data_IF_772066931096
#
_entry.id   IF_772066931096
#
_cell.length_a   1.000
_cell.length_b   1.000
_cell.length_c   1.000
_cell.angle_alpha   90.00
_cell.angle_beta   90.00
_cell.angle_gamma   90.00
#
_symmetry.space_group_name_H-M   'P 1'
#
loop_
_entity.id
_entity.type
_entity.pdbx_description
1 polymer ?
#
# COMPACT_ATOMS: atom_id res chain seq x y z
N UNK A 1 -18.43 31.53 -9.65
CA UNK A 1 -17.24 30.22 -9.78
C UNK A 1 -17.03 29.99 -8.40
N UNK A 2 -17.91 29.03 -7.79
CA UNK A 2 -17.95 28.03 -6.40
C UNK A 2 -16.40 26.84 -7.27
N UNK A 3 -15.99 27.53 -6.22
CA UNK A 3 -14.36 26.45 -6.24
C UNK A 3 -14.44 24.51 -6.00
N UNK A 4 -14.54 24.34 -6.60
CA UNK A 4 -14.69 22.69 -6.52
C UNK A 4 -13.93 21.82 -4.97
N UNK A 5 -14.53 21.61 -4.02
CA UNK A 5 -13.53 20.92 -3.47
C UNK A 5 -14.40 19.66 -3.79
N UNK A 6 -13.24 19.14 -4.71
CA UNK A 6 -13.46 17.79 -5.27
C UNK A 6 -12.41 16.55 -4.97
N UNK A 7 -13.08 16.09 -3.61
CA UNK A 7 -12.94 14.16 -4.24
C UNK A 7 -11.53 13.79 -4.27
N UNK A 8 -10.42 13.87 -2.95
CA UNK A 8 -9.87 12.71 -2.61
C UNK A 8 -10.62 11.30 -2.46
N UNK A 9 -12.54 11.45 -1.91
CA UNK A 9 -12.91 10.64 -1.45
C UNK A 9 -12.98 9.31 -2.37
N UNK A 10 -13.32 9.91 -3.95
CA UNK A 10 -13.45 8.86 -4.85
C UNK A 10 -12.34 8.56 -5.81
N UNK A 11 -11.07 9.76 -6.35
CA UNK A 11 -10.21 9.19 -6.58
C UNK A 11 -9.14 8.18 -5.91
N UNK A 12 -9.35 8.51 -4.87
CA UNK A 12 -8.06 7.54 -3.87
C UNK A 12 -8.58 6.52 -3.31
N UNK A 13 -9.99 6.62 -3.35
CA UNK A 13 -10.82 5.26 -2.63
C UNK A 13 -10.40 3.67 -4.05
N UNK A 14 -10.67 3.90 -4.68
CA UNK A 14 -10.20 3.02 -5.98
C UNK A 14 -8.81 2.65 -5.69
N UNK A 15 -8.02 4.34 -5.55
CA UNK A 15 -6.40 3.91 -5.35
C UNK A 15 -6.28 2.76 -4.19
N UNK A 16 -6.50 3.25 -3.19
CA UNK A 16 -5.94 2.70 -1.64
C UNK A 16 -6.73 1.17 -1.43
N UNK A 17 -7.85 0.50 -2.46
CA UNK A 17 -8.33 -0.41 -2.85
C UNK A 17 -7.39 -1.16 -4.04
N UNK A 18 -6.64 -0.56 -4.95
CA UNK A 18 -6.03 -1.48 -5.67
C UNK A 18 -4.81 -1.46 -4.92
N UNK A 19 -4.07 -0.65 -3.63
CA UNK A 19 -2.73 -0.98 -3.42
C UNK A 19 -2.78 -1.62 -2.36
N UNK A 20 -3.81 -2.21 -1.53
CA UNK A 20 -4.50 -2.80 -0.45
C UNK A 20 -4.71 -4.35 -1.21
N UNK A 21 -4.82 -4.44 -2.50
CA UNK A 21 -5.01 -5.87 -3.64
C UNK A 21 -3.72 -5.99 -3.59
N UNK A 22 -2.73 -5.33 -4.17
CA UNK A 22 -1.25 -5.17 -4.65
C UNK A 22 -0.63 -6.00 -3.36
N UNK A 23 -0.92 -5.29 -2.18
CA UNK A 23 -0.21 -5.64 -1.58
C UNK A 23 -0.48 -7.17 -0.95
N UNK A 24 -1.53 -7.75 -1.26
CA UNK A 24 -1.83 -8.88 -0.73
C UNK A 24 -1.40 -9.84 -2.00
N UNK A 25 -1.42 -9.23 -2.83
CA UNK A 25 -0.80 -10.36 -4.05
C UNK A 25 0.38 -10.06 -3.96
N UNK A 26 1.72 -9.24 -3.65
CA UNK A 26 3.03 -9.44 -3.32
C UNK A 26 3.11 -10.00 -2.13
N UNK A 27 2.59 -10.31 -1.10
CA UNK A 27 2.62 -11.18 0.12
C UNK A 27 2.20 -12.87 -0.46
N UNK A 28 1.29 -12.65 -0.47
CA UNK A 28 0.58 -14.09 -1.41
C UNK A 28 1.75 -14.76 -2.20
N UNK A 29 2.11 -14.43 -3.47
CA UNK A 29 3.60 -14.34 -4.25
C UNK A 29 4.83 -14.71 -3.23
N UNK A 30 5.37 -13.54 -2.26
CA UNK A 30 6.56 -13.88 -1.73
C UNK A 30 6.31 -15.22 -0.45
N UNK A 31 5.13 -15.55 0.08
CA UNK A 31 4.80 -16.66 0.80
C UNK A 31 5.10 -18.28 -0.23
N UNK A 32 4.39 -17.86 -1.49
CA UNK A 32 4.55 -18.98 -2.60
C UNK A 32 6.04 -19.81 -3.28
N UNK A 33 7.01 -18.30 -3.02
CA UNK A 33 8.47 -18.38 -3.18
C UNK A 33 8.70 -19.05 -2.32
N UNK A 34 8.60 -19.13 -0.70
CA UNK A 34 9.14 -19.25 0.51
C UNK A 34 8.60 -20.63 0.84
N UNK A 35 7.82 -21.11 0.30
CA UNK A 35 7.36 -22.51 0.07
C UNK A 35 7.72 -23.59 -0.91
N UNK A 36 8.38 -22.95 -1.99
CA UNK A 36 9.15 -23.26 -3.13
C UNK A 36 10.32 -23.87 -2.28
N UNK A 37 11.47 -22.89 -1.84
CA UNK A 37 12.44 -23.14 -1.40
C UNK A 37 12.62 -24.30 -0.34
N UNK A 38 11.69 -24.21 0.51
CA UNK A 38 11.15 -25.91 1.45
C UNK A 38 11.75 -27.02 0.69
N UNK A 39 11.22 -27.13 -0.77
CA UNK A 39 11.27 -28.41 -1.70
C UNK A 39 12.11 -28.41 -2.98
N UNK A 40 13.08 -27.36 -2.68
CA UNK A 40 14.14 -27.32 -4.13
C UNK A 40 15.60 -27.66 -2.80
N UNK A 41 16.44 -28.64 -3.84
CA UNK A 41 17.76 -28.93 -3.31
C UNK A 41 18.89 -28.67 -4.48
N UNK A 42 18.34 -27.87 -5.36
CA UNK A 42 19.84 -27.23 -6.37
C UNK A 42 20.05 -25.74 -5.58
N UNK A 43 21.12 -25.32 -5.83
CA UNK A 43 21.95 -24.24 -5.22
C UNK A 43 21.36 -23.19 -5.96
N UNK A 44 21.69 -22.95 -6.91
CA UNK A 44 21.19 -21.93 -8.20
C UNK A 44 19.72 -21.34 -8.15
N UNK A 45 19.26 -22.44 -7.85
CA UNK A 45 17.38 -21.88 -7.89
C UNK A 45 17.21 -21.62 -6.62
N UNK A 46 17.70 -22.03 -5.14
CA UNK A 46 17.25 -21.02 -3.97
C UNK A 46 18.20 -20.04 -4.23
N UNK A 47 19.11 -19.13 -4.79
CA UNK A 47 19.40 -18.76 -4.66
C UNK A 47 18.54 -17.32 -5.90
N UNK A 48 18.13 -17.97 -6.81
CA UNK A 48 17.06 -17.26 -7.63
C UNK A 48 15.58 -17.02 -6.94
N UNK A 49 15.45 -18.02 -6.15
CA UNK A 49 13.92 -17.77 -5.27
C UNK A 49 14.70 -16.64 -4.20
N UNK A 50 15.66 -16.82 -3.62
CA UNK A 50 15.88 -15.70 -2.11
C UNK A 50 16.00 -14.68 -2.98
N UNK A 51 16.16 -14.15 -4.20
CA UNK A 51 16.22 -12.82 -4.49
C UNK A 51 14.98 -12.29 -4.96
N UNK A 52 14.23 -13.37 -5.61
CA UNK A 52 12.77 -13.33 -5.85
C UNK A 52 12.34 -12.49 -4.49
N UNK A 53 12.32 -13.59 -2.77
CA UNK A 53 11.88 -13.15 -2.14
C UNK A 53 11.70 -11.89 -1.67
N UNK A 54 12.91 -11.64 -1.78
CA UNK A 54 13.62 -9.95 -1.20
C UNK A 54 13.11 -9.01 -2.40
N UNK A 55 13.05 -9.03 -3.63
CA UNK A 55 12.29 -8.38 -4.13
C UNK A 55 10.85 -8.15 -4.12
N UNK A 56 9.76 -9.25 -3.84
CA UNK A 56 8.73 -9.03 -3.27
C UNK A 56 8.49 -8.44 -1.85
N UNK A 57 9.23 -8.57 -1.41
CA UNK A 57 9.39 -7.84 0.31
C UNK A 57 9.95 -6.22 0.08
N UNK A 58 10.86 -6.38 -0.90
CA UNK A 58 11.32 -4.50 -0.95
C UNK A 58 9.60 -3.86 -1.59
N UNK A 59 9.02 -4.63 -2.64
CA UNK A 59 7.52 -4.16 -2.97
C UNK A 59 6.61 -4.12 -2.10
N UNK A 60 6.22 -4.90 -1.37
CA UNK A 60 5.39 -4.70 0.30
C UNK A 60 5.67 -3.79 0.47
N UNK A 61 7.37 -3.62 1.07
CA UNK A 61 7.55 -2.38 2.47
C UNK A 61 7.12 -1.13 1.27
N UNK A 62 7.11 -0.91 -0.21
CA UNK A 62 7.28 -0.02 -0.97
C UNK A 62 5.52 0.91 -0.92
N UNK A 63 4.74 -0.43 -0.80
CA UNK A 63 3.44 0.08 -0.85
C UNK A 63 2.49 -0.05 0.81
N UNK A 64 3.08 -0.24 1.71
CA UNK A 64 3.04 0.11 3.14
C UNK A 64 3.44 1.55 3.16
N UNK A 65 4.86 1.94 2.99
CA UNK A 65 4.71 3.42 3.13
C UNK A 65 3.78 4.45 2.38
N UNK A 66 3.33 3.72 0.95
CA UNK A 66 2.48 4.80 0.43
C UNK A 66 1.24 4.61 0.72
N UNK A 67 0.78 3.75 1.11
CA UNK A 67 -0.63 3.56 1.66
C UNK A 67 -0.44 4.64 3.63
N UNK A 68 0.42 4.31 4.25
CA UNK A 68 0.70 5.44 5.00
C UNK A 68 0.87 6.58 4.97
N UNK A 69 1.73 7.45 3.94
CA UNK A 69 1.56 8.52 3.40
C UNK A 69 0.21 8.78 2.55
N UNK A 70 -0.64 8.16 2.29
CA UNK A 70 -2.15 8.68 1.95
C UNK A 70 -3.26 8.72 2.82
N UNK A 71 -2.88 8.02 4.14
CA UNK A 71 -3.65 8.06 5.52
C UNK A 71 -3.41 8.87 6.16
N UNK A 72 -1.75 9.46 6.11
CA UNK A 72 -1.60 10.85 6.89
C UNK A 72 -2.07 11.62 6.26
N UNK A 73 -1.95 11.86 5.08
CA UNK A 73 -2.70 13.31 4.20
C UNK A 73 -4.18 13.56 4.93
N UNK A 74 -4.93 12.20 4.52
CA UNK A 74 -6.52 12.27 5.13
C UNK A 74 -6.75 13.06 6.45
N UNK A 75 -6.00 12.16 7.41
CA UNK A 75 -5.94 12.67 8.57
C UNK A 75 -5.88 14.27 8.73
N UNK A 76 -4.66 14.65 8.27
CA UNK A 76 -4.42 15.88 8.28
C UNK A 76 -5.81 16.76 7.36
N UNK A 77 -6.26 16.36 6.55
CA UNK A 77 -7.55 17.42 5.74
C UNK A 77 -8.53 17.02 7.06
N UNK A 78 -8.94 16.06 7.61
CA UNK A 78 -9.88 15.45 8.30
C UNK A 78 -10.12 16.95 9.64
N UNK A 79 -8.84 16.65 10.54
CA UNK A 79 -8.52 17.78 11.26
C UNK A 79 -8.96 19.39 11.32
N UNK A 80 -7.98 19.22 9.96
CA UNK A 80 -8.30 20.84 9.47
C UNK A 80 -9.96 21.46 9.02
N UNK A 81 -10.39 20.43 8.56
CA UNK A 81 -12.50 20.73 8.19
C UNK A 81 -12.74 20.94 9.78
N UNK A 82 -12.33 20.18 10.85
CA UNK A 82 -13.26 20.43 11.95
C UNK A 82 -12.76 21.74 12.58
N UNK A 83 -12.14 22.11 12.63
CA UNK A 83 -11.52 23.07 13.09
C UNK A 83 -12.07 24.79 12.54
N UNK A 84 -12.71 24.28 11.16
CA UNK A 84 -13.54 25.51 10.60
C UNK A 84 -15.39 25.58 11.05
N UNK A 85 -15.80 24.26 11.32
CA UNK A 85 -16.48 24.79 11.89
C UNK A 85 -17.38 24.85 13.33
N UNK A 86 -16.41 25.22 14.39
CA UNK A 86 -16.58 25.99 15.26
C UNK A 86 -16.62 27.63 15.33
N UNK A 87 -16.85 28.10 14.26
CA UNK A 87 -17.10 29.83 14.32
C UNK A 87 -17.83 30.12 13.85
N UNK A 88 -18.91 29.28 13.44
CA UNK A 88 -20.14 29.52 13.25
C UNK A 88 -21.17 29.40 14.55
N UNK A 89 -21.51 30.69 15.68
CA UNK A 89 -22.57 30.73 16.44
C UNK A 89 -23.07 31.93 15.95
#
# INVERSE_FOLDING_TARGET
>A
MKTKEKDCMHECKDTCSSLNEALRKEAAIARYYENMIEQCNMPDVKSLINDLIEDKRSGILRIIKKLNEIHARSQVIDGISNSFNQTAI
#
